data_IF_323162074364
#
_entry.id   IF_323162074364
#
_cell.length_a   1.000
_cell.length_b   1.000
_cell.length_c   1.000
_cell.angle_alpha   90.00
_cell.angle_beta   90.00
_cell.angle_gamma   90.00
#
_symmetry.space_group_name_H-M   'P 1'
#
loop_
_entity.id
_entity.type
_entity.pdbx_description
1 polymer ?
#
# COMPACT_ATOMS: atom_id res chain seq x y z
N UNK A 1 4.83 -0.32 -27.73
CA UNK A 1 5.45 0.00 -27.53
C UNK A 1 6.90 -1.15 -27.19
N UNK A 2 7.68 -0.63 -28.33
CA UNK A 2 8.93 -1.88 -28.06
C UNK A 2 9.72 -1.39 -26.83
N UNK A 3 9.70 -2.61 -25.97
CA UNK A 3 10.87 -2.66 -24.93
C UNK A 3 12.34 -2.48 -25.57
N UNK A 4 12.39 -1.81 -25.61
CA UNK A 4 14.06 -1.41 -25.86
C UNK A 4 14.12 -1.75 -24.21
N UNK A 5 15.04 -3.12 -24.12
CA UNK A 5 16.14 -4.09 -23.06
C UNK A 5 17.38 -2.87 -23.16
N UNK A 6 17.32 -1.64 -22.75
CA UNK A 6 18.57 -1.38 -22.56
C UNK A 6 19.24 -2.10 -21.66
N UNK A 7 19.55 -3.06 -22.13
CA UNK A 7 20.96 -3.68 -21.41
C UNK A 7 22.34 -2.70 -21.12
N UNK A 8 21.83 -2.50 -19.62
CA UNK A 8 23.45 -2.14 -18.61
C UNK A 8 24.76 -2.55 -19.46
N UNK A 9 25.49 -2.85 -20.12
CA UNK A 9 26.26 -3.38 -20.60
C UNK A 9 27.42 -3.49 -19.34
N UNK A 10 27.51 -2.31 -18.69
CA UNK A 10 28.57 -2.12 -17.88
C UNK A 10 27.81 -2.60 -16.24
N UNK A 11 26.88 -2.95 -15.99
CA UNK A 11 26.20 -3.28 -14.83
C UNK A 11 26.57 -5.23 -14.94
N UNK A 12 26.07 -5.57 -16.35
CA UNK A 12 26.40 -6.75 -16.62
C UNK A 12 27.75 -7.60 -16.47
N UNK A 13 28.63 -6.54 -17.14
CA UNK A 13 30.23 -6.53 -16.69
C UNK A 13 30.36 -7.06 -15.49
N UNK A 14 30.01 -6.37 -14.69
CA UNK A 14 30.39 -6.25 -13.35
C UNK A 14 29.98 -7.02 -12.48
N UNK A 15 28.75 -7.70 -12.96
CA UNK A 15 27.73 -8.78 -12.54
C UNK A 15 28.80 -10.14 -12.71
N UNK A 16 29.14 -10.25 -13.89
CA UNK A 16 29.88 -11.00 -14.46
C UNK A 16 31.41 -11.61 -13.55
N UNK A 17 32.03 -10.14 -13.33
CA UNK A 17 33.16 -10.01 -12.30
C UNK A 17 33.19 -10.86 -11.46
N UNK A 18 31.84 -10.39 -10.82
CA UNK A 18 32.01 -10.11 -9.41
C UNK A 18 31.59 -11.79 -8.86
N UNK A 19 30.74 -12.62 -10.01
CA UNK A 19 30.28 -13.77 -9.66
C UNK A 19 32.12 -15.04 -10.54
N UNK A 20 32.46 -14.10 -11.04
CA UNK A 20 33.46 -14.60 -11.54
C UNK A 20 34.25 -15.13 -9.99
N UNK A 21 34.86 -13.98 -9.09
CA UNK A 21 35.47 -13.61 -7.90
C UNK A 21 35.16 -14.17 -7.29
N UNK A 22 33.53 -14.73 -6.82
CA UNK A 22 32.92 -15.35 -5.67
C UNK A 22 33.09 -16.95 -6.43
N UNK A 23 33.03 -17.29 -7.39
CA UNK A 23 33.48 -18.31 -7.54
C UNK A 23 34.44 -18.85 -7.61
N UNK A 24 35.69 -18.58 -8.26
CA UNK A 24 36.73 -18.80 -7.95
C UNK A 24 37.50 -18.81 -6.36
N UNK A 25 36.79 -17.73 -5.33
CA UNK A 25 37.25 -17.40 -4.07
C UNK A 25 36.22 -19.29 -3.28
N UNK A 26 35.53 -19.20 -3.49
CA UNK A 26 35.00 -20.55 -3.32
C UNK A 26 35.48 -21.90 -3.81
N UNK A 27 36.34 -21.82 -4.98
CA UNK A 27 37.04 -23.10 -5.31
C UNK A 27 38.37 -22.83 -4.91
N UNK A 28 39.39 -21.70 -4.68
CA UNK A 28 40.47 -22.27 -4.05
C UNK A 28 40.23 -22.18 -2.67
N UNK A 29 39.57 -21.48 -1.53
CA UNK A 29 38.91 -21.40 0.08
C UNK A 29 39.59 -22.54 0.37
N UNK A 30 39.24 -23.58 -0.33
CA UNK A 30 39.14 -25.11 0.37
C UNK A 30 41.02 -25.59 0.55
N UNK A 31 41.61 -25.02 -0.46
CA UNK A 31 42.67 -25.52 -0.69
C UNK A 31 44.03 -23.89 0.03
N UNK A 32 43.83 -23.41 0.90
CA UNK A 32 44.41 -22.56 1.49
C UNK A 32 45.06 -23.19 2.73
N UNK A 33 44.49 -24.17 3.47
CA UNK A 33 45.36 -24.94 4.49
C UNK A 33 45.47 -26.24 4.21
N UNK A 34 45.25 -26.72 2.96
CA UNK A 34 45.33 -28.06 2.49
C UNK A 34 46.86 -28.68 2.61
N UNK A 35 47.69 -27.86 3.08
CA UNK A 35 49.02 -28.41 3.04
C UNK A 35 48.95 -29.40 4.80
N UNK A 36 48.35 -28.27 5.52
CA UNK A 36 48.18 -28.81 6.87
C UNK A 36 47.26 -29.42 7.02
N UNK A 37 46.16 -29.16 6.43
CA UNK A 37 45.24 -30.11 6.74
C UNK A 37 44.97 -31.51 6.38
N UNK A 38 45.67 -31.93 5.43
CA UNK A 38 45.54 -33.02 4.06
C UNK A 38 47.06 -33.67 3.72
N UNK A 39 48.02 -32.67 3.09
CA UNK A 39 49.30 -32.91 2.34
C UNK A 39 50.01 -34.19 3.41
N UNK A 40 50.21 -33.75 4.80
CA UNK A 40 51.15 -33.64 5.55
C UNK A 40 50.58 -35.16 5.72
N UNK A 41 49.34 -35.53 6.27
CA UNK A 41 48.95 -37.25 6.27
C UNK A 41 49.32 -37.91 5.17
N UNK A 42 48.89 -37.55 3.85
CA UNK A 42 49.13 -38.17 2.48
C UNK A 42 50.43 -38.27 2.43
N UNK A 43 51.75 -37.52 2.59
CA UNK A 43 52.63 -37.93 2.38
C UNK A 43 53.65 -38.88 3.10
N UNK A 44 52.83 -39.04 4.41
CA UNK A 44 52.96 -40.33 5.61
C UNK A 44 52.68 -41.92 4.95
N UNK A 45 51.54 -42.02 3.72
CA UNK A 45 51.22 -42.86 3.01
C UNK A 45 52.25 -43.76 2.44
N UNK A 46 52.65 -45.34 2.75
CA UNK A 46 53.34 -45.95 2.44
C UNK A 46 52.95 -46.68 1.28
N UNK A 47 51.58 -47.05 1.36
CA UNK A 47 50.74 -48.08 0.88
C UNK A 47 49.48 -47.75 0.63
N UNK A 48 49.34 -48.41 -0.99
CA UNK A 48 48.34 -47.63 -1.31
C UNK A 48 46.53 -47.58 -0.85
N UNK A 49 46.56 -49.00 0.05
CA UNK A 49 45.81 -48.94 1.19
C UNK A 49 45.54 -47.99 2.19
N UNK A 50 46.52 -48.01 2.80
CA UNK A 50 46.49 -46.81 3.52
C UNK A 50 46.03 -45.11 2.92
N UNK A 51 46.74 -44.91 1.79
CA UNK A 51 46.08 -44.08 0.72
C UNK A 51 44.57 -43.51 0.48
N UNK A 52 44.20 -44.81 0.29
CA UNK A 52 42.47 -45.18 -0.33
C UNK A 52 41.90 -44.78 0.95
N UNK A 53 42.36 -45.39 2.61
CA UNK A 53 41.27 -45.40 3.66
C UNK A 53 41.46 -43.62 3.83
N UNK A 54 42.55 -42.97 3.55
CA UNK A 54 42.84 -41.63 4.32
C UNK A 54 41.59 -40.96 3.05
N UNK A 55 41.60 -40.96 1.87
CA UNK A 55 41.03 -40.58 0.88
C UNK A 55 39.49 -40.28 1.04
N UNK A 56 38.87 -41.29 1.39
CA UNK A 56 37.89 -41.90 1.41
C UNK A 56 37.16 -41.12 2.57
N UNK A 57 37.92 -40.63 3.64
CA UNK A 57 37.36 -40.06 5.13
C UNK A 57 37.63 -39.10 4.86
N UNK A 58 38.68 -38.04 4.31
CA UNK A 58 38.47 -36.93 3.67
C UNK A 58 37.92 -36.30 2.30
N UNK A 59 37.41 -37.01 1.55
CA UNK A 59 37.29 -37.04 -0.28
C UNK A 59 35.45 -37.93 0.76
N UNK A 60 34.57 -37.32 1.17
CA UNK A 60 33.46 -38.35 1.16
C UNK A 60 32.41 -38.57 0.21
N UNK A 61 33.05 -37.96 -0.69
CA UNK A 61 32.41 -38.33 -2.27
C UNK A 61 32.69 -39.71 -3.01
N UNK A 62 31.71 -40.43 -3.21
CA UNK A 62 31.78 -41.55 -3.91
C UNK A 62 31.56 -41.29 -5.62
N UNK A 63 31.11 -40.26 -5.87
CA UNK A 63 30.90 -40.11 -7.69
C UNK A 63 32.32 -39.56 -8.50
N UNK A 64 32.86 -39.29 -7.62
CA UNK A 64 34.45 -37.85 -8.44
C UNK A 64 35.29 -39.14 -8.93
N UNK A 65 34.96 -40.65 -8.26
CA UNK A 65 35.70 -41.52 -8.67
C UNK A 65 34.93 -42.74 -9.17
N UNK A 66 34.24 -43.48 -9.87
CA UNK A 66 34.47 -45.41 -9.67
C UNK A 66 36.30 -44.88 -9.41
N UNK A 67 36.54 -46.14 -8.97
CA UNK A 67 37.83 -46.84 -8.45
C UNK A 67 38.25 -47.10 -9.46
N UNK A 68 38.73 -45.82 -10.57
CA UNK A 68 38.73 -46.19 -11.93
C UNK A 68 40.16 -45.97 -11.93
N UNK A 69 40.60 -47.81 -12.56
CA UNK A 69 42.25 -48.50 -12.71
C UNK A 69 43.34 -47.43 -13.00
N UNK A 70 43.98 -47.31 -11.34
CA UNK A 70 45.35 -46.75 -11.30
C UNK A 70 45.80 -46.69 -12.79
N UNK A 71 46.38 -45.66 -13.04
CA UNK A 71 46.64 -45.63 -14.49
C UNK A 71 47.56 -46.92 -14.73
N UNK A 72 47.82 -47.25 -15.45
CA UNK A 72 48.55 -48.94 -15.52
C UNK A 72 49.91 -48.40 -15.48
N UNK A 73 49.78 -47.43 -16.06
CA UNK A 73 51.79 -47.32 -16.43
C UNK A 73 52.04 -46.84 -15.39
N UNK A 74 51.66 -46.51 -13.77
CA UNK A 74 51.80 -46.43 -13.00
C UNK A 74 52.18 -47.33 -11.75
N UNK A 75 52.04 -48.73 -11.92
CA UNK A 75 52.22 -49.51 -10.74
C UNK A 75 53.74 -50.22 -11.92
N UNK A 76 54.00 -49.82 -12.67
CA UNK A 76 55.30 -50.63 -14.09
C UNK A 76 56.29 -50.40 -12.75
N UNK A 77 57.36 -51.04 -12.20
CA UNK A 77 58.63 -51.06 -11.46
C UNK A 77 59.42 -50.19 -12.33
N UNK A 78 59.23 -49.81 -13.09
CA UNK A 78 60.68 -49.07 -13.84
C UNK A 78 59.98 -47.35 -13.96
N UNK A 79 58.99 -47.20 -13.05
CA UNK A 79 58.69 -45.58 -12.63
C UNK A 79 59.45 -45.44 -11.88
N UNK A 80 60.72 -44.50 -11.98
CA UNK A 80 61.74 -44.01 -10.64
C UNK A 80 60.67 -42.65 -9.74
N UNK A 81 59.41 -42.72 -9.59
CA UNK A 81 58.77 -41.78 -9.25
C UNK A 81 58.67 -42.21 -7.75
N UNK A 82 58.75 -41.43 -7.17
CA UNK A 82 58.37 -42.01 -5.35
C UNK A 82 56.44 -42.01 -5.37
N UNK A 83 56.30 -42.82 -4.80
CA UNK A 83 54.79 -43.09 -4.50
C UNK A 83 53.92 -41.79 -3.60
N UNK A 84 54.97 -40.91 -3.08
CA UNK A 84 54.35 -40.00 -2.16
C UNK A 84 53.56 -38.69 -3.60
N UNK A 85 54.35 -38.77 -4.31
CA UNK A 85 53.97 -37.37 -6.02
C UNK A 85 52.77 -37.98 -6.36
N UNK A 86 52.51 -39.43 -6.22
CA UNK A 86 51.56 -40.22 -7.03
C UNK A 86 50.19 -39.80 -6.28
N UNK A 87 50.34 -40.57 -4.93
CA UNK A 87 49.20 -40.05 -3.70
C UNK A 87 48.76 -38.28 -3.54
N UNK A 88 49.48 -37.40 -3.63
CA UNK A 88 49.58 -36.10 -3.73
C UNK A 88 49.02 -35.86 -5.08
N UNK A 89 49.64 -36.58 -6.44
CA UNK A 89 48.84 -35.46 -7.51
C UNK A 89 46.95 -36.40 -7.47
N UNK A 90 47.07 -37.32 -7.21
CA UNK A 90 45.43 -37.68 -7.40
C UNK A 90 44.80 -37.43 -6.12
N UNK A 91 45.23 -37.17 -5.08
CA UNK A 91 44.64 -36.38 -4.13
C UNK A 91 43.78 -35.26 -4.39
N UNK A 92 44.86 -33.76 -5.00
CA UNK A 92 44.47 -32.36 -5.64
C UNK A 92 43.87 -33.15 -6.63
N UNK A 93 43.60 -33.54 -7.57
CA UNK A 93 42.78 -33.76 -8.99
C UNK A 93 41.49 -34.48 -8.19
N UNK A 94 41.06 -35.03 -7.55
CA UNK A 94 39.83 -35.23 -7.08
C UNK A 94 39.47 -34.40 -5.98
N UNK A 95 40.05 -34.07 -4.69
CA UNK A 95 39.97 -32.63 -4.05
C UNK A 95 38.89 -31.27 -4.95
N UNK A 96 40.13 -31.27 -5.92
CA UNK A 96 39.88 -29.86 -7.17
C UNK A 96 38.22 -30.56 -7.26
N UNK A 97 37.98 -31.53 -8.15
CA UNK A 97 37.09 -32.24 -8.95
C UNK A 97 35.64 -31.87 -7.94
N UNK A 98 35.78 -32.45 -6.49
CA UNK A 98 35.00 -32.40 -5.31
C UNK A 98 34.59 -30.61 -5.22
N UNK A 99 35.35 -29.48 -5.55
CA UNK A 99 35.18 -28.46 -5.08
C UNK A 99 34.47 -27.81 -6.38
N UNK A 100 34.89 -28.32 -7.66
CA UNK A 100 34.53 -28.13 -8.73
C UNK A 100 32.59 -28.36 -8.67
N UNK A 101 32.57 -29.43 -8.25
CA UNK A 101 31.44 -30.21 -8.38
C UNK A 101 30.36 -29.37 -7.07
N UNK A 102 30.77 -29.25 -6.15
CA UNK A 102 30.38 -27.81 -5.29
C UNK A 102 30.02 -26.57 -5.86
N UNK A 103 30.92 -25.72 -6.59
CA UNK A 103 30.71 -24.56 -7.26
C UNK A 103 29.58 -25.03 -7.76
N UNK A 104 29.88 -25.66 -9.04
CA UNK A 104 28.25 -26.17 -10.26
C UNK A 104 27.32 -26.12 -9.71
N UNK A 105 27.14 -27.05 -8.78
CA UNK A 105 25.83 -27.69 -7.82
C UNK A 105 25.10 -26.46 -6.97
N UNK A 106 26.05 -25.38 -6.64
CA UNK A 106 26.05 -24.17 -6.19
C UNK A 106 25.13 -23.11 -6.91
N UNK A 107 25.49 -22.88 -8.73
CA UNK A 107 25.26 -22.27 -9.48
C UNK A 107 23.77 -22.87 -9.90
N UNK A 108 23.51 -24.24 -10.37
CA UNK A 108 22.92 -24.84 -10.87
C UNK A 108 21.66 -24.49 -9.88
N UNK A 109 21.45 -24.63 -8.53
CA UNK A 109 20.87 -24.31 -7.53
C UNK A 109 20.23 -22.67 -7.36
N UNK A 110 21.34 -21.72 -7.41
CA UNK A 110 20.85 -20.50 -7.55
C UNK A 110 19.98 -20.31 -9.06
N UNK A 111 20.44 -20.68 -10.15
CA UNK A 111 19.73 -20.63 -11.30
C UNK A 111 18.27 -21.01 -11.57
N UNK A 112 18.31 -22.26 -11.01
CA UNK A 112 16.52 -22.83 -10.61
C UNK A 112 15.85 -21.93 -9.61
N UNK A 113 16.50 -21.51 -8.27
CA UNK A 113 15.55 -20.82 -7.36
C UNK A 113 15.55 -19.33 -8.26
N UNK A 114 16.26 -18.69 -9.38
CA UNK A 114 15.91 -17.43 -9.71
C UNK A 114 14.98 -17.84 -10.58
N UNK A 115 14.51 -19.06 -12.14
CA UNK A 115 13.58 -19.07 -12.89
C UNK A 115 12.43 -19.70 -12.11
N UNK A 116 12.23 -20.14 -10.59
CA UNK A 116 10.95 -20.34 -10.42
C UNK A 116 10.72 -18.56 -9.54
N UNK A 117 11.26 -17.75 -9.45
CA UNK A 117 10.90 -16.43 -8.60
C UNK A 117 10.19 -15.70 -10.21
N UNK A 118 11.15 -16.04 -11.44
CA UNK A 118 10.67 -15.17 -12.48
C UNK A 118 9.12 -15.64 -12.89
N UNK A 119 8.65 -17.13 -13.25
CA UNK A 119 7.96 -17.94 -13.09
C UNK A 119 6.57 -17.35 -12.15
N UNK A 120 6.52 -17.69 -11.11
CA UNK A 120 5.79 -17.15 -10.61
C UNK A 120 5.28 -15.39 -10.37
N UNK A 121 6.34 -14.26 -11.04
CA UNK A 121 6.14 -12.66 -10.82
C UNK A 121 5.39 -12.90 -12.48
N UNK A 122 5.93 -13.45 -13.43
CA UNK A 122 5.15 -14.02 -14.70
C UNK A 122 3.51 -13.87 -14.71
N UNK A 123 3.24 -15.33 -13.53
CA UNK A 123 1.58 -15.69 -13.39
C UNK A 123 1.00 -14.13 -12.68
N UNK A 124 1.83 -13.73 -11.29
CA UNK A 124 1.11 -12.88 -11.01
C UNK A 124 1.02 -11.50 -11.57
N UNK A 125 1.37 -11.48 -12.64
CA UNK A 125 1.72 -10.35 -13.74
C UNK A 125 0.14 -10.79 -14.60
N UNK A 126 0.35 -11.70 -15.04
CA UNK A 126 -0.83 -12.46 -15.51
C UNK A 126 -1.78 -11.84 -15.32
N UNK A 127 -2.36 -12.86 -13.84
CA UNK A 127 -3.63 -12.36 -13.18
C UNK A 127 -3.85 -10.95 -12.66
N UNK A 128 -2.81 -9.81 -12.81
CA UNK A 128 -3.13 -8.14 -12.20
C UNK A 128 -3.47 -7.79 -13.52
N UNK A 129 -2.89 -8.38 -14.68
CA UNK A 129 -3.51 -7.79 -16.19
C UNK A 129 -4.69 -8.00 -16.75
N UNK A 130 -5.73 -9.50 -16.24
CA UNK A 130 -7.29 -9.48 -16.29
C UNK A 130 -7.44 -8.99 -15.46
N UNK A 131 -7.71 -9.31 -14.29
CA UNK A 131 -8.00 -8.20 -13.43
C UNK A 131 -8.24 -6.73 -13.89
N UNK A 132 -7.10 -5.92 -14.43
CA UNK A 132 -7.48 -4.89 -14.98
C UNK A 132 -8.30 -4.19 -15.85
N UNK A 133 -8.39 -5.49 -17.11
CA UNK A 133 -8.72 -5.87 -18.53
C UNK A 133 -10.40 -5.80 -18.02
N UNK A 134 -10.84 -6.80 -17.00
CA UNK A 134 -12.15 -7.39 -16.18
C UNK A 134 -12.91 -5.79 -15.35
N UNK A 135 -12.01 -5.05 -15.25
CA UNK A 135 -12.50 -4.02 -14.21
C UNK A 135 -12.19 -2.58 -15.54
N UNK A 136 -11.77 -2.90 -16.98
CA UNK A 136 -12.07 -1.68 -17.93
C UNK A 136 -13.49 -1.75 -18.76
N UNK A 137 -14.09 -3.21 -18.36
CA UNK A 137 -15.21 -3.63 -18.79
C UNK A 137 -15.79 -3.04 -18.35
N UNK A 138 -15.87 -3.40 -17.00
CA UNK A 138 -16.62 -2.81 -16.03
C UNK A 138 -17.44 -1.37 -16.27
N UNK A 139 -15.98 -0.78 -16.27
CA UNK A 139 -16.10 0.80 -15.94
C UNK A 139 -16.76 1.28 -17.72
N UNK A 140 -16.49 0.28 -18.89
CA UNK A 140 -17.35 1.16 -19.84
C UNK A 140 -18.68 0.54 -19.93
N UNK A 141 -18.92 -0.88 -19.46
CA UNK A 141 -20.05 -0.66 -19.16
C UNK A 141 -21.11 0.10 -18.18
N UNK A 142 -20.17 0.58 -17.06
CA UNK A 142 -20.80 1.52 -16.54
C UNK A 142 -21.08 3.05 -17.35
N UNK A 143 -20.44 2.91 -18.91
CA UNK A 143 -21.27 4.28 -19.56
C UNK A 143 -22.90 4.17 -19.20
N UNK A 144 -23.24 3.45 -19.06
CA UNK A 144 -25.45 3.57 -18.73
C UNK A 144 -25.03 4.41 -17.74
N UNK A 145 -24.32 3.83 -16.18
CA UNK A 145 -24.77 4.85 -15.18
C UNK A 145 -24.27 6.19 -15.10
N UNK A 146 -23.11 6.53 -16.18
CA UNK A 146 -23.11 8.22 -16.18
C UNK A 146 -23.98 9.14 -17.02
N UNK A 147 -24.65 8.07 -18.04
CA UNK A 147 -26.00 8.32 -18.96
C UNK A 147 -27.19 8.80 -17.96
N UNK A 148 -27.53 7.68 -17.20
CA UNK A 148 -28.32 7.91 -15.70
C UNK A 148 -28.23 8.97 -15.21
N UNK A 149 -26.82 9.16 -14.52
CA UNK A 149 -26.35 10.42 -13.62
C UNK A 149 -26.91 11.70 -14.50
N UNK A 150 -26.50 11.69 -15.34
CA UNK A 150 -27.04 12.82 -16.40
C UNK A 150 -28.28 13.25 -17.01
N UNK A 151 -29.19 12.39 -17.02
CA UNK A 151 -30.57 12.54 -17.11
C UNK A 151 -31.09 13.14 -15.86
N UNK A 152 -30.79 12.61 -14.73
CA UNK A 152 -31.25 12.41 -13.05
C UNK A 152 -30.57 14.12 -13.00
N UNK A 153 -29.45 14.22 -13.38
CA UNK A 153 -29.16 16.17 -13.22
C UNK A 153 -30.54 16.62 -14.30
N UNK A 154 -30.39 16.73 -14.87
CA UNK A 154 -30.99 17.57 -15.77
C UNK A 154 -32.71 17.44 -15.31
N UNK A 155 -32.76 16.53 -14.78
CA UNK A 155 -34.74 16.43 -14.15
C UNK A 155 -34.44 17.09 -12.71
N UNK A 156 -33.41 17.15 -12.30
CA UNK A 156 -33.38 17.80 -10.71
C UNK A 156 -33.15 19.13 -11.27
N UNK A 157 -32.54 19.99 -11.89
CA UNK A 157 -32.05 21.15 -12.43
C UNK A 157 -33.55 21.71 -13.15
N UNK A 158 -34.15 20.73 -13.47
CA UNK A 158 -35.87 21.51 -14.20
C UNK A 158 -36.43 21.99 -13.48
N UNK A 159 -36.47 20.96 -12.30
CA UNK A 159 -37.12 20.95 -10.95
C UNK A 159 -36.95 21.91 -9.64
N UNK A 160 -35.62 22.38 -9.82
CA UNK A 160 -34.95 23.87 -9.19
C UNK A 160 -35.73 24.89 -9.93
N UNK A 161 -35.12 25.23 -11.08
CA UNK A 161 -35.68 26.28 -11.97
C UNK A 161 -37.34 26.24 -11.76
N UNK A 162 -38.37 25.39 -11.74
CA UNK A 162 -39.79 25.43 -11.62
C UNK A 162 -39.54 25.78 -10.43
N UNK A 163 -39.14 25.29 -9.18
CA UNK A 163 -39.75 25.89 -7.83
C UNK A 163 -38.68 27.61 -7.86
N UNK A 164 -37.60 27.54 -7.87
CA UNK A 164 -37.57 29.30 -8.20
C UNK A 164 -38.29 29.95 -8.97
N UNK A 165 -39.12 29.66 -9.47
CA UNK A 165 -39.95 30.31 -10.44
C UNK A 165 -41.45 30.77 -9.64
N UNK A 166 -42.09 29.93 -8.76
CA UNK A 166 -43.11 29.63 -7.95
C UNK A 166 -42.29 30.54 -6.85
N UNK A 167 -41.42 30.06 -6.02
CA UNK A 167 -40.56 31.41 -4.93
C UNK A 167 -40.90 32.87 -5.62
N UNK A 168 -40.46 33.36 -6.88
CA UNK A 168 -40.58 34.58 -7.32
C UNK A 168 -41.89 34.96 -7.39
N UNK A 169 -42.72 33.97 -7.92
CA UNK A 169 -43.81 34.80 -7.61
C UNK A 169 -44.44 34.63 -6.64
N UNK A 170 -44.54 33.86 -5.67
CA UNK A 170 -45.03 33.91 -4.03
C UNK A 170 -44.30 35.12 -3.35
N UNK A 171 -42.75 35.73 -3.70
CA UNK A 171 -42.23 36.61 -3.01
C UNK A 171 -43.26 37.77 -3.87
N UNK A 172 -43.49 37.84 -4.79
CA UNK A 172 -43.88 39.52 -5.59
C UNK A 172 -45.51 39.48 -4.93
N UNK A 173 -46.44 38.14 -4.95
CA UNK A 173 -47.27 38.53 -3.82
C UNK A 173 -47.37 39.23 -2.41
N UNK A 174 -46.44 38.48 -1.71
CA UNK A 174 -46.10 39.12 -0.68
C UNK A 174 -45.42 41.05 -0.47
N UNK A 175 -44.87 40.84 -1.36
CA UNK A 175 -44.84 42.07 -1.17
C UNK A 175 -45.70 43.42 -1.70
N UNK A 176 -46.67 42.67 -2.62
CA UNK A 176 -48.09 43.60 -2.55
C UNK A 176 -49.04 43.81 -2.09
N UNK A 177 -48.76 42.56 -0.81
CA UNK A 177 -49.93 42.26 0.14
C UNK A 177 -49.35 43.23 1.47
N UNK A 178 -48.11 43.56 1.65
CA UNK A 178 -47.52 44.22 2.45
C UNK A 178 -47.66 45.84 2.18
N UNK A 179 -47.65 46.39 0.90
CA UNK A 179 -47.77 47.37 0.57
C UNK A 179 -49.28 48.00 0.49
N UNK A 180 -50.35 47.02 0.68
CA UNK A 180 -51.53 47.12 0.95
C UNK A 180 -51.90 47.35 2.34
N UNK A 181 -51.49 46.44 3.12
CA UNK A 181 -50.90 46.30 4.80
C UNK A 181 -50.41 47.58 5.43
N UNK A 182 -49.55 47.90 4.67
CA UNK A 182 -48.79 49.35 4.75
C UNK A 182 -49.96 50.95 4.97
N UNK A 183 -50.38 51.10 3.53
CA UNK A 183 -51.75 51.91 2.84
C UNK A 183 -52.50 51.74 4.02
N UNK A 184 -53.41 50.27 4.76
CA UNK A 184 -54.19 49.85 5.52
C UNK A 184 -53.62 50.74 7.14
N UNK A 185 -52.44 50.87 7.58
CA UNK A 185 -51.87 50.98 8.46
C UNK A 185 -51.76 52.27 8.90
N UNK A 186 -51.29 53.46 7.57
CA UNK A 186 -51.23 54.66 7.96
C UNK A 186 -52.86 55.02 7.36
N UNK A 187 -53.96 54.81 7.29
CA UNK A 187 -55.47 55.20 7.22
C UNK A 187 -55.55 55.10 8.56
N UNK A 188 -55.38 54.02 9.05
CA UNK A 188 -55.93 53.30 10.96
C UNK A 188 -55.28 54.90 11.21
N UNK A 189 -54.24 54.97 11.72
CA UNK A 189 -53.16 56.08 12.13
C UNK A 189 -53.92 57.12 11.65
N UNK A 190 -54.54 57.44 10.35
CA UNK A 190 -54.85 59.27 10.32
C UNK A 190 -56.39 59.26 10.95
N UNK A 191 -57.36 57.83 10.98
CA UNK A 191 -58.52 57.74 11.86
C UNK A 191 -58.41 57.97 13.58
N UNK A 192 -57.33 57.42 14.23
CA UNK A 192 -56.92 57.59 15.14
C UNK A 192 -56.63 58.95 15.71
N UNK A 193 -56.17 59.73 14.84
CA UNK A 193 -55.44 61.04 14.88
C UNK A 193 -56.83 61.90 15.49
N UNK A 194 -57.96 61.59 14.27
CA UNK A 194 -59.08 62.38 14.21
C UNK A 194 -59.84 62.17 15.33
N UNK A 195 -59.45 61.04 15.89
CA UNK A 195 -60.23 60.97 17.41
C UNK A 195 -60.14 61.23 18.44
N UNK A 196 -59.04 61.79 18.52
CA UNK A 196 -57.89 62.35 19.76
C UNK A 196 -58.63 63.83 19.78
N UNK A 197 -59.26 64.56 18.56
CA UNK A 197 -60.17 66.29 18.81
C UNK A 197 -61.50 65.54 18.87
N UNK A 198 -61.97 65.80 20.46
CA UNK A 198 -63.32 65.76 21.12
C UNK A 198 -64.34 66.71 20.22
N UNK A 199 -64.98 65.29 19.38
CA UNK A 199 -66.60 66.01 19.42
C UNK A 199 -67.29 65.62 20.20
N UNK A 200 -67.08 65.85 21.11
CA UNK A 200 -68.32 66.05 22.35
C UNK A 200 -69.91 66.03 21.80
N UNK A 201 -70.57 65.34 21.81
CA UNK A 201 -71.59 65.19 21.80
C UNK A 201 -72.11 63.50 22.18
N UNK A 202 -72.74 63.40 23.71
CA UNK A 202 -73.40 62.54 24.35
C UNK A 202 -74.90 62.24 23.71
N UNK A 203 -74.77 61.42 22.65
CA UNK A 203 -76.33 60.84 22.89
C UNK A 203 -76.52 59.35 23.23
N UNK A 204 -77.01 59.26 24.09
CA UNK A 204 -77.57 58.01 25.04
C UNK A 204 -78.21 57.03 23.60
N UNK A 205 -78.10 56.05 23.68
CA UNK A 205 -78.66 55.19 22.53
C UNK A 205 -78.51 53.52 23.31
N UNK A 206 -79.01 53.11 23.60
CA UNK A 206 -79.63 51.53 23.82
C UNK A 206 -78.47 50.66 23.92
N UNK A 207 -77.63 49.72 24.90
CA UNK A 207 -76.80 48.87 24.70
C UNK A 207 -77.81 47.73 24.65
N UNK A 208 -78.24 46.72 23.86
CA UNK A 208 -78.69 45.39 24.31
C UNK A 208 -77.73 44.13 24.15
N UNK A 209 -77.20 43.89 25.43
CA UNK A 209 -76.34 43.33 26.34
C UNK A 209 -76.37 41.66 25.85
N UNK A 210 -76.13 41.51 24.65
CA UNK A 210 -76.58 39.82 23.97
C UNK A 210 -74.53 39.32 24.47
N UNK A 211 -74.64 39.35 25.49
CA UNK A 211 -72.83 38.47 25.79
C UNK A 211 -72.84 37.21 24.90
N UNK A 212 -72.09 37.53 23.41
CA UNK A 212 -71.50 36.45 23.05
C UNK A 212 -70.16 35.65 24.08
N UNK A 213 -70.86 34.82 24.28
CA UNK A 213 -68.93 34.23 25.09
C UNK A 213 -68.16 33.92 24.15
N UNK A 214 -66.86 34.76 24.20
CA UNK A 214 -65.52 34.67 23.75
C UNK A 214 -65.68 32.76 24.36
N UNK A 215 -65.35 31.87 23.28
CA UNK A 215 -64.67 31.10 23.28
C UNK A 215 -63.39 30.95 23.44
N UNK A 216 -62.56 30.92 24.82
CA UNK A 216 -61.02 30.80 25.10
C UNK A 216 -60.64 29.87 24.18
N UNK A 217 -59.64 30.36 23.06
CA UNK A 217 -59.05 29.52 22.30
C UNK A 217 -57.84 28.62 23.30
N UNK A 218 -57.32 27.62 23.72
CA UNK A 218 -56.80 26.95 24.47
C UNK A 218 -55.16 27.82 23.09
N UNK A 219 -53.87 28.62 23.85
CA UNK A 219 -52.53 29.02 23.97
C UNK A 219 -51.72 27.53 24.05
N UNK A 220 -51.93 27.09 23.07
CA UNK A 220 -50.76 25.96 22.81
C UNK A 220 -49.56 26.38 22.31
N UNK A 221 -48.78 27.04 23.30
CA UNK A 221 -47.55 27.27 23.27
C UNK A 221 -46.64 26.61 21.90
N UNK A 222 -46.78 26.60 21.04
CA UNK A 222 -45.89 25.81 19.78
C UNK A 222 -44.35 26.03 20.16
N UNK A 223 -43.60 24.66 20.99
CA UNK A 223 -42.14 25.12 21.00
C UNK A 223 -41.85 25.66 19.72
N UNK A 224 -41.17 26.53 19.13
CA UNK A 224 -40.08 26.96 18.22
C UNK A 224 -39.13 25.86 18.41
N UNK A 225 -39.17 25.20 17.07
CA UNK A 225 -37.81 24.50 17.20
C UNK A 225 -36.89 25.40 16.29
N UNK A 226 -35.84 26.01 17.01
CA UNK A 226 -35.08 26.60 16.04
C UNK A 226 -34.26 25.99 15.23
N UNK A 227 -34.55 25.99 13.96
CA UNK A 227 -33.82 25.38 12.61
C UNK A 227 -32.13 26.01 13.10
N UNK A 228 -31.39 25.79 13.54
CA UNK A 228 -29.78 26.69 13.39
C UNK A 228 -29.37 26.08 11.65
N UNK A 229 -28.93 26.95 11.26
CA UNK A 229 -28.96 26.66 9.36
C UNK A 229 -27.30 26.62 9.70
N UNK A 230 -26.98 25.39 9.62
CA UNK A 230 -24.79 25.50 9.92
C UNK A 230 -24.56 26.09 8.50
N UNK A 231 -24.32 27.26 8.01
CA UNK A 231 -24.19 27.62 6.97
C UNK A 231 -22.71 26.97 6.81
N UNK A 232 -22.67 26.19 5.47
CA UNK A 232 -21.31 25.03 5.05
C UNK A 232 -20.27 25.98 4.79
N UNK A 233 -19.61 26.84 5.60
CA UNK A 233 -18.44 27.67 5.68
C UNK A 233 -17.17 26.38 5.07
N UNK A 234 -16.60 26.35 3.87
CA UNK A 234 -15.39 25.57 4.05
C UNK A 234 -14.42 25.98 4.64
N UNK A 235 -14.02 25.53 5.82
CA UNK A 235 -12.67 26.03 6.32
C UNK A 235 -11.62 24.89 6.12
N UNK A 236 -10.71 25.36 5.40
CA UNK A 236 -9.43 25.18 5.12
C UNK A 236 -8.96 24.67 6.48
N UNK A 237 -8.84 22.95 6.32
CA UNK A 237 -8.40 22.14 7.55
C UNK A 237 -6.74 22.74 7.92
N UNK A 238 -6.26 23.68 8.43
CA UNK A 238 -5.21 23.66 9.62
C UNK A 238 -5.10 22.95 10.05
N UNK A 239 -4.12 22.03 10.48
CA UNK A 239 -3.81 21.02 11.38
C UNK A 239 -3.18 21.36 12.50
N UNK A 240 -4.04 22.21 13.34
CA UNK A 240 -3.71 22.87 14.88
C UNK A 240 -3.36 21.29 15.63
N UNK A 241 -2.80 21.50 15.71
CA UNK A 241 -1.73 20.23 16.86
C UNK A 241 -2.18 20.27 17.66
N UNK A 242 -3.34 20.39 18.59
CA UNK A 242 -3.47 21.16 19.98
C UNK A 242 -4.18 19.66 20.84
N UNK A 243 -3.27 18.63 21.26
CA UNK A 243 -4.05 17.92 22.27
C UNK A 243 -5.61 17.22 22.65
N UNK A 244 -6.52 17.37 21.43
CA UNK A 244 -7.92 16.75 21.42
C UNK A 244 -8.26 15.37 20.77
N UNK A 245 -7.05 15.20 20.29
CA UNK A 245 -6.98 13.57 19.71
C UNK A 245 -6.95 12.81 20.45
N UNK A 246 -5.79 12.83 21.29
CA UNK A 246 -5.24 11.81 22.46
C UNK A 246 -5.83 10.71 22.98
N UNK A 247 -7.12 10.99 22.68
CA UNK A 247 -8.54 10.05 23.38
C UNK A 247 -8.69 8.71 22.09
N UNK A 248 -8.42 9.60 21.21
CA UNK A 248 -9.09 8.85 19.74
C UNK A 248 -7.59 8.15 19.42
N UNK A 249 -6.60 8.66 19.46
CA UNK A 249 -5.30 7.83 19.10
C UNK A 249 -4.73 6.40 20.32
N UNK A 250 -5.57 6.75 21.93
CA UNK A 250 -5.28 5.66 22.26
C UNK A 250 -6.31 4.27 22.43
N UNK A 251 -7.52 4.87 21.58
CA UNK A 251 -8.85 3.79 21.53
C UNK A 251 -8.46 3.45 20.16
N UNK A 252 -7.61 3.58 19.37
CA UNK A 252 -7.20 2.51 18.25
C UNK A 252 -6.08 2.40 17.79
N UNK A 253 -4.99 2.83 18.08
CA UNK A 253 -3.59 2.94 17.99
C UNK A 253 -2.95 1.74 19.24
N UNK A 254 -2.32 0.62 19.22
CA UNK A 254 -1.03 0.39 20.12
C UNK A 254 -0.25 1.23 20.88
N UNK A 255 0.12 1.29 22.31
CA UNK A 255 1.20 1.76 22.65
C UNK A 255 2.28 1.80 21.62
N UNK A 256 2.56 1.00 21.31
CA UNK A 256 4.22 0.39 20.32
C UNK A 256 3.57 1.11 19.21
N UNK A 257 2.62 1.84 18.32
CA UNK A 257 2.70 2.71 17.11
C UNK A 257 2.65 3.73 17.06
N UNK A 258 3.61 4.59 18.38
CA UNK A 258 4.06 5.10 18.55
C UNK A 258 5.05 6.09 17.98
N UNK A 259 5.82 5.26 18.26
CA UNK A 259 6.98 5.51 17.85
C UNK A 259 8.31 4.93 16.76
N UNK A 260 7.47 4.51 15.78
CA UNK A 260 8.49 4.03 14.48
C UNK A 260 8.45 5.33 13.70
N UNK A 261 10.21 5.62 13.99
CA UNK A 261 10.74 6.43 13.19
C UNK A 261 11.12 5.81 12.16
N UNK A 262 11.71 6.92 10.72
CA UNK A 262 12.51 6.98 9.64
C UNK A 262 14.18 5.86 10.10
N UNK A 263 14.38 5.98 11.18
CA UNK A 263 15.58 5.50 12.00
C UNK A 263 15.39 4.50 12.48
N UNK A 264 14.08 3.31 12.90
CA UNK A 264 14.17 2.60 13.22
C UNK A 264 13.69 1.31 11.68
N UNK A 265 13.82 2.02 10.73
CA UNK A 265 13.99 0.72 9.35
C UNK A 265 15.73 0.92 8.65
N UNK A 266 15.87 -0.32 8.80
CA UNK A 266 17.37 -0.69 8.45
C UNK A 266 17.63 -0.81 6.88
N UNK A 267 18.33 0.30 6.54
CA UNK A 267 18.20 0.72 4.98
C UNK A 267 18.61 -0.81 3.91
N UNK A 268 19.41 -1.97 4.25
CA UNK A 268 19.32 -3.41 3.66
C UNK A 268 18.08 -3.79 3.76
N UNK A 269 16.85 -3.68 4.45
CA UNK A 269 15.39 -4.36 4.41
C UNK A 269 14.68 -4.00 2.94
N UNK A 270 14.52 -4.90 2.05
CA UNK A 270 13.47 -5.30 0.90
C UNK A 270 12.14 -4.15 1.24
N UNK A 271 11.24 -3.83 0.38
CA UNK A 271 10.37 -3.39 0.49
C UNK A 271 9.16 -4.58 1.21
N UNK A 272 9.40 -5.57 0.51
CA UNK A 272 8.32 -6.73 1.58
C UNK A 272 8.46 -7.02 2.70
N UNK A 273 9.85 -6.82 3.29
CA UNK A 273 10.30 -7.17 4.78
C UNK A 273 9.64 -5.68 5.56
N UNK A 274 9.56 -4.71 5.05
CA UNK A 274 9.23 -3.29 5.51
C UNK A 274 7.84 -3.26 5.84
N UNK A 275 7.19 -3.70 4.67
CA UNK A 275 5.87 -3.33 4.03
C UNK A 275 4.77 -4.51 5.53
N UNK A 276 5.69 -5.66 5.23
CA UNK A 276 5.07 -7.09 6.40
C UNK A 276 5.36 -6.85 8.04
N UNK A 277 6.33 -5.80 8.26
CA UNK A 277 6.64 -5.52 9.77
C UNK A 277 5.62 -4.51 10.23
N UNK A 278 5.11 -3.68 8.92
CA UNK A 278 4.29 -2.36 8.95
C UNK A 278 2.94 -3.22 9.49
N UNK A 279 2.65 -3.70 8.55
CA UNK A 279 1.20 -4.79 8.77
C UNK A 279 0.91 -5.10 9.78
N UNK A 280 1.85 -5.89 10.43
CA UNK A 280 1.95 -6.43 11.65
C UNK A 280 1.91 -5.54 13.17
N UNK A 281 2.26 -4.43 12.89
CA UNK A 281 2.37 -3.73 14.07
C UNK A 281 2.20 -2.26 14.21
N UNK A 282 1.72 -1.97 12.91
CA UNK A 282 0.64 -0.13 13.17
C UNK A 282 -0.44 -0.83 12.17
N UNK A 283 -1.27 -0.20 13.27
CA UNK A 283 -2.94 -0.44 13.07
C UNK A 283 -3.39 0.30 11.46
N UNK A 284 -2.91 1.36 10.80
CA UNK A 284 -3.15 2.28 10.09
C UNK A 284 -1.73 2.73 9.63
N UNK A 285 -1.63 2.40 7.82
CA UNK A 285 -0.79 3.03 7.51
C UNK A 285 -1.27 4.13 6.37
N UNK A 286 -0.92 5.07 6.38
CA UNK A 286 -1.86 6.40 5.23
C UNK A 286 -0.36 6.59 4.22
N UNK A 287 -1.14 6.56 3.02
CA UNK A 287 -0.07 6.91 2.12
C UNK A 287 0.37 8.33 1.58
N UNK A 288 0.91 9.19 1.55
CA UNK A 288 1.19 10.35 0.77
C UNK A 288 1.62 10.49 -0.42
N UNK A 289 0.88 10.88 -1.27
CA UNK A 289 1.21 10.62 -2.93
C UNK A 289 1.80 12.34 -3.19
N UNK A 290 2.75 12.86 -2.99
CA UNK A 290 3.46 13.83 -4.04
C UNK A 290 3.26 14.08 -5.20
N UNK A 291 2.03 15.34 -5.44
CA UNK A 291 1.98 15.55 -7.05
C UNK A 291 3.07 16.29 -7.89
#
# INVERSE_FOLDING_TARGET
>A
MDTTLIENEEEVSTWVINNKKTCMKAFFNPFHDIYDRFLVEIVKCKKIEEYIDLEKMIIKSTSVSKLGKIPIRLNKPETKVPAVYYFLSLFLTKFAGVQFDNVIEFLLRREYTAAVSLQRIETQYAELKKKFDDLGKKVENSADSALINGLVIRELENKIRNLEADVIAKERIILEKNETNNSLWEKIKALEKKEEQPTSQVTNMEIDNKTQKKKKRPNKKRKRARAVAKNGMITDLVIDKGDKDKDYLDKHFADKSRDITFYDIPAYWSDEEILGLLNANVGVVEFINFK
#
